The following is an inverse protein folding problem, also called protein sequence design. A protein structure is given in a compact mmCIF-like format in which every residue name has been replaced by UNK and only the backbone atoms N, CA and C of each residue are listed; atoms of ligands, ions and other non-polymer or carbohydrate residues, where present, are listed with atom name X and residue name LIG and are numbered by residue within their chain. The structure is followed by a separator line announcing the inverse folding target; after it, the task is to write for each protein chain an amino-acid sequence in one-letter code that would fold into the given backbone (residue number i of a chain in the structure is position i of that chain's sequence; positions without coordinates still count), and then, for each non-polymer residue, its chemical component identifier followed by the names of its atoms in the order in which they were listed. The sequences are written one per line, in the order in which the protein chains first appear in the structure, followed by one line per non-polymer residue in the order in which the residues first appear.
data_IF_224937707877
#
_entry.id   IF_224937707877
#
_cell.length_a   1.000
_cell.length_b   1.000
_cell.length_c   1.000
_cell.angle_alpha   90.00
_cell.angle_beta   90.00
_cell.angle_gamma   90.00
#
_symmetry.space_group_name_H-M   'P 1'
#
loop_
_entity.id
_entity.type
_entity.pdbx_description
1 polymer ?
#
# COMPACT_ATOMS: atom_id res chain seq x y z
N UNK A 1 -27.13 11.59 -1.91
CA UNK A 1 -27.99 10.43 -2.27
C UNK A 1 -27.93 9.96 -3.85
N UNK A 2 -27.28 9.06 -4.37
CA UNK A 2 -27.02 8.87 -6.15
C UNK A 2 -28.59 8.86 -6.00
N UNK A 3 -29.18 9.42 -6.96
CA UNK A 3 -30.49 9.37 -7.62
C UNK A 3 -30.57 8.26 -9.36
N UNK A 4 -29.22 8.07 -9.46
CA UNK A 4 -29.33 7.62 -11.13
C UNK A 4 -28.79 6.36 -10.92
N UNK A 5 -29.51 5.52 -11.45
CA UNK A 5 -29.67 3.80 -11.18
C UNK A 5 -27.89 3.13 -11.23
N UNK A 6 -27.11 4.34 -12.37
CA UNK A 6 -25.74 4.00 -12.39
C UNK A 6 -24.67 4.53 -11.48
N UNK A 7 -25.44 5.81 -10.74
CA UNK A 7 -24.64 6.33 -9.96
C UNK A 7 -24.55 5.26 -8.27
N UNK A 8 -26.00 4.76 -8.22
CA UNK A 8 -25.97 4.03 -7.17
C UNK A 8 -25.20 2.43 -7.12
N UNK A 9 -25.06 1.74 -8.33
CA UNK A 9 -24.08 0.84 -8.82
C UNK A 9 -22.79 1.35 -8.90
N UNK A 10 -22.18 2.25 -9.01
CA UNK A 10 -21.05 2.86 -8.98
C UNK A 10 -20.63 3.03 -7.41
N UNK A 11 -21.31 3.34 -6.69
CA UNK A 11 -21.35 3.55 -4.71
C UNK A 11 -20.79 2.15 -4.98
N UNK A 12 -21.47 1.56 -4.60
CA UNK A 12 -21.75 0.17 -4.34
C UNK A 12 -20.35 -0.78 -4.67
N UNK A 13 -19.88 -0.78 -5.57
CA UNK A 13 -18.52 -1.20 -6.83
C UNK A 13 -17.92 -0.19 -5.87
N UNK A 14 -17.35 1.00 -5.60
CA UNK A 14 -16.63 1.84 -4.54
C UNK A 14 -15.98 1.26 -3.83
N UNK A 15 -17.30 0.92 -2.94
CA UNK A 15 -17.37 0.46 -1.05
C UNK A 15 -16.29 -0.69 -1.49
N UNK A 16 -16.68 -1.82 -2.14
CA UNK A 16 -15.71 -2.98 -1.99
C UNK A 16 -14.72 -3.04 -2.83
N UNK A 17 -14.43 -1.62 -3.72
CA UNK A 17 -12.92 -1.84 -3.90
C UNK A 17 -12.09 -1.01 -3.33
N UNK A 18 -12.74 0.01 -2.31
CA UNK A 18 -12.33 1.01 -1.25
C UNK A 18 -11.93 -0.17 -0.35
N UNK A 19 -12.60 -0.58 0.24
CA UNK A 19 -12.15 -2.35 1.05
C UNK A 19 -11.20 -3.05 0.85
N UNK A 20 -10.77 -3.72 -0.21
CA UNK A 20 -9.61 -4.34 -0.75
C UNK A 20 -8.29 -3.54 -0.29
N UNK A 21 -8.74 -2.62 -1.35
CA UNK A 21 -7.29 -1.44 -1.00
C UNK A 21 -6.73 -0.75 0.26
N UNK A 22 -7.57 -0.96 0.63
CA UNK A 22 -7.28 -0.40 2.11
C UNK A 22 -6.95 -1.82 2.77
N UNK A 23 -7.26 -3.12 2.68
CA UNK A 23 -6.74 -3.77 3.62
C UNK A 23 -5.35 -3.95 2.76
N UNK A 24 -5.19 -4.04 1.83
CA UNK A 24 -3.74 -4.27 1.14
C UNK A 24 -2.76 -3.30 1.31
N UNK A 25 -3.25 -1.53 1.45
CA UNK A 25 -2.59 -1.25 1.99
C UNK A 25 -2.24 -0.58 3.12
N UNK A 26 -3.12 -1.44 4.03
CA UNK A 26 -2.55 -1.68 5.96
C UNK A 26 -1.97 -2.07 6.07
N UNK A 27 -1.94 -3.53 5.43
CA UNK A 27 -0.58 -4.89 5.39
C UNK A 27 0.62 -4.35 5.05
N UNK A 28 0.89 -3.30 3.89
CA UNK A 28 1.70 -2.74 3.51
C UNK A 28 2.28 -1.76 4.61
N UNK A 29 1.68 -1.00 5.54
CA UNK A 29 2.18 0.03 6.40
C UNK A 29 2.85 -0.72 7.25
N UNK A 30 1.64 -1.89 8.11
CA UNK A 30 2.22 -2.74 8.72
C UNK A 30 3.72 -3.43 9.30
N UNK A 31 3.96 -3.87 7.54
CA UNK A 31 5.41 -4.14 7.55
C UNK A 31 6.59 -3.14 7.58
N UNK A 32 5.81 -1.84 7.00
CA UNK A 32 6.78 -0.86 6.95
C UNK A 32 7.48 0.02 8.34
N UNK A 33 6.14 -0.31 9.08
CA UNK A 33 6.45 -0.21 11.06
C UNK A 33 7.30 -1.45 11.44
N UNK A 34 6.99 -2.61 11.25
CA UNK A 34 7.99 -3.74 11.64
C UNK A 34 9.26 -3.53 11.43
N UNK A 35 9.54 -3.28 10.16
CA UNK A 35 10.86 -2.78 10.05
C UNK A 35 11.43 -1.59 11.17
N UNK A 36 10.55 -0.65 11.12
CA UNK A 36 11.34 0.35 11.57
C UNK A 36 11.16 0.78 12.89
N UNK A 37 10.51 -0.79 13.56
CA UNK A 37 11.09 -1.02 15.30
C UNK A 37 12.01 -1.81 15.12
N UNK A 38 12.93 -3.19 14.27
CA UNK A 38 13.70 -3.76 14.22
C UNK A 38 13.67 -3.71 12.90
N UNK A 39 14.89 -2.59 12.44
CA UNK A 39 15.83 -2.74 11.08
C UNK A 39 16.83 -4.06 11.04
N UNK A 40 16.00 -4.70 10.40
CA UNK A 40 16.60 -6.19 9.80
C UNK A 40 16.63 -6.01 8.39
N UNK A 41 17.68 -6.96 7.78
CA UNK A 41 17.61 -7.32 6.43
C UNK A 41 16.61 -7.93 5.56
N UNK A 42 16.12 -9.15 6.24
CA UNK A 42 15.07 -9.78 6.05
C UNK A 42 13.49 -8.87 6.31
N UNK A 43 13.47 -7.61 7.35
CA UNK A 43 12.07 -7.13 7.22
C UNK A 43 12.47 -6.40 6.31
N UNK A 44 13.37 -5.64 5.71
CA UNK A 44 13.63 -4.63 4.58
C UNK A 44 13.22 -5.73 3.37
N UNK A 45 13.27 -6.55 3.15
CA UNK A 45 12.89 -8.13 1.72
C UNK A 45 11.47 -8.15 1.59
N UNK A 46 10.72 -7.93 2.86
CA UNK A 46 9.27 -7.87 3.53
C UNK A 46 8.93 -6.92 2.77
N UNK A 47 9.17 -5.67 3.55
CA UNK A 47 8.50 -4.57 2.97
C UNK A 47 9.00 -3.52 1.43
N UNK A 48 9.93 -4.31 1.58
CA UNK A 48 9.89 -3.68 -0.13
C UNK A 48 9.67 -4.49 -1.71
N UNK A 49 8.76 -5.88 -1.06
CA UNK A 49 8.16 -6.76 -2.19
C UNK A 49 7.27 -5.94 -1.75
N UNK A 50 6.66 -6.01 -0.47
CA UNK A 50 5.24 -5.43 -0.58
C UNK A 50 4.87 -4.06 -0.81
N UNK A 51 6.25 -2.76 -0.64
CA UNK A 51 5.88 -1.80 -1.93
C UNK A 51 5.83 -1.59 -3.32
N UNK A 52 6.50 -2.27 -3.80
CA UNK A 52 6.63 -2.96 -5.09
C UNK A 52 5.54 -3.64 -5.91
N UNK A 53 5.08 -4.38 -4.89
CA UNK A 53 3.37 -5.53 -5.61
C UNK A 53 2.37 -4.53 -5.15
N UNK A 54 2.60 -3.22 -4.44
CA UNK A 54 1.50 -1.96 -4.02
C UNK A 54 1.49 -1.09 -5.50
N UNK A 55 2.87 -1.02 -6.04
CA UNK A 55 3.17 -0.18 -6.94
C UNK A 55 2.42 -0.64 -8.14
N UNK A 56 2.67 -2.10 -8.90
CA UNK A 56 2.34 -3.00 -9.67
C UNK A 56 0.69 -2.46 -9.72
N UNK A 57 0.26 -3.15 -8.82
CA UNK A 57 -1.38 -2.44 -8.79
C UNK A 57 -1.90 -1.55 -8.66
N UNK A 58 -1.43 -0.31 -9.04
CA UNK A 58 -1.53 0.77 -8.89
C UNK A 58 -2.25 1.86 -7.67
N UNK A 59 -1.70 1.08 -6.51
CA UNK A 59 -2.24 1.72 -4.96
C UNK A 59 -1.51 2.24 -4.02
N UNK A 60 -0.13 2.92 -4.97
CA UNK A 60 0.39 3.75 -4.65
C UNK A 60 1.52 4.38 -5.66
N UNK A 61 1.48 5.75 -5.68
CA UNK A 61 2.22 5.60 -7.56
C UNK A 61 3.78 5.44 -7.13
N UNK A 62 4.50 4.77 -8.46
CA UNK A 62 6.00 4.44 -9.16
C UNK A 62 6.74 5.79 -7.65
N UNK A 63 6.46 7.06 -8.02
CA UNK A 63 7.58 7.78 -7.48
C UNK A 63 7.33 7.74 -5.51
N UNK A 64 6.61 7.79 -5.16
CA UNK A 64 6.04 6.99 -3.51
C UNK A 64 6.35 5.95 -3.53
N UNK A 65 6.69 4.56 -3.81
CA UNK A 65 7.23 3.44 -3.97
C UNK A 65 8.49 3.68 -3.58
N UNK A 66 9.09 4.85 -4.90
CA UNK A 66 10.78 4.46 -4.92
C UNK A 66 11.06 5.23 -3.44
N UNK A 67 10.57 6.59 -3.10
CA UNK A 67 10.93 7.09 -1.69
C UNK A 67 10.70 6.46 -0.47
N UNK A 68 9.50 5.72 -1.01
CA UNK A 68 9.56 5.03 0.65
C UNK A 68 10.47 3.79 0.60
N UNK A 69 10.74 3.08 -0.37
CA UNK A 69 12.36 2.43 -0.73
C UNK A 69 13.55 2.83 0.12
N UNK A 70 13.82 4.28 -0.75
CA UNK A 70 15.33 4.57 -0.82
C UNK A 70 15.07 5.04 0.85
N UNK A 71 14.27 5.57 1.70
CA UNK A 71 14.42 5.77 3.28
C UNK A 71 14.52 4.39 3.96
N UNK A 72 13.98 3.55 3.41
CA UNK A 72 14.48 1.82 4.36
C UNK A 72 15.52 1.93 4.21
N UNK A 73 16.09 1.90 2.72
CA UNK A 73 17.68 1.50 2.83
C UNK A 73 18.53 2.42 3.64
N UNK A 74 17.73 3.99 3.63
CA UNK A 74 18.53 4.46 4.55
C UNK A 74 18.91 4.61 5.89
N UNK A 75 17.76 3.89 6.45
CA UNK A 75 18.11 3.44 7.94
C UNK A 75 18.88 1.87 8.00
N UNK A 76 19.10 1.29 7.05
CA UNK A 76 19.34 -0.19 7.05
C UNK A 76 21.20 -0.30 6.98
N UNK A 77 21.24 0.95 6.08
CA UNK A 77 22.67 1.23 6.04
C UNK A 77 23.17 2.46 6.88
#
# INVERSE_FOLDING_TARGET
MANIKSAIKRAELNKVANERNAQQKSAMRTLIKKFEAAPTEELYRAASSSIDKAASKGLIHANKASRDKARLAAKLG
#
